data_IF_057676518887
#
_entry.id   IF_057676518887
#
_cell.length_a   1.000
_cell.length_b   1.000
_cell.length_c   1.000
_cell.angle_alpha   90.00
_cell.angle_beta   90.00
_cell.angle_gamma   90.00
#
_symmetry.space_group_name_H-M   'P 1'
#
loop_
_entity.id
_entity.type
_entity.pdbx_description
1 polymer ?
#
# COMPACT_ATOMS: atom_id res chain seq x y z
N UNK A 1 30.20 -46.58 4.13
CA UNK A 1 28.88 -47.15 3.35
C UNK A 1 27.42 -46.68 3.68
N UNK A 2 26.82 -46.03 2.66
CA UNK A 2 25.89 -44.80 2.54
C UNK A 2 24.59 -45.16 3.71
N UNK A 3 24.39 -44.16 4.10
CA UNK A 3 23.02 -44.23 4.89
C UNK A 3 21.91 -43.79 4.15
N UNK A 4 21.08 -44.88 3.85
CA UNK A 4 19.53 -44.43 3.08
C UNK A 4 19.13 -43.70 4.06
N UNK A 5 19.46 -42.13 3.42
CA UNK A 5 17.92 -40.83 3.89
C UNK A 5 16.71 -41.12 3.10
N UNK A 6 15.68 -42.03 3.74
CA UNK A 6 14.63 -41.94 2.96
C UNK A 6 14.14 -40.46 3.12
N UNK A 7 14.30 -39.48 2.56
CA UNK A 7 13.67 -38.04 2.47
C UNK A 7 12.23 -38.30 2.01
N UNK A 8 11.10 -38.72 2.87
CA UNK A 8 9.71 -38.48 2.47
C UNK A 8 9.25 -37.11 1.91
N UNK A 9 9.41 -37.03 0.52
CA UNK A 9 8.73 -35.94 -0.56
C UNK A 9 7.11 -35.74 -0.07
N UNK A 10 6.92 -35.34 0.63
CA UNK A 10 5.81 -34.83 0.98
C UNK A 10 5.05 -34.09 -0.48
N UNK A 11 4.25 -34.35 -1.46
CA UNK A 11 3.93 -34.00 -2.61
C UNK A 11 2.95 -33.45 -2.02
N UNK A 12 2.60 -32.03 -1.88
CA UNK A 12 1.40 -31.05 -1.54
C UNK A 12 0.32 -31.55 -2.55
N UNK A 13 -0.15 -32.18 -2.76
CA UNK A 13 -1.71 -32.36 -3.73
C UNK A 13 -2.28 -31.05 -3.97
N UNK A 14 -2.31 -30.11 -4.44
CA UNK A 14 -2.92 -28.77 -4.98
C UNK A 14 -3.89 -29.42 -4.46
N UNK A 15 -4.47 -28.80 -3.47
CA UNK A 15 -6.06 -29.27 -3.12
C UNK A 15 -6.54 -27.78 -3.59
N UNK A 16 -7.82 -28.00 -5.07
CA UNK A 16 -8.95 -27.04 -5.63
C UNK A 16 -8.87 -26.44 -3.50
N UNK A 17 -9.16 -25.20 -3.64
CA UNK A 17 -9.67 -24.43 -2.77
C UNK A 17 -11.10 -24.57 -2.37
N UNK A 18 -11.50 -25.78 -1.61
CA UNK A 18 -12.93 -25.99 -1.60
C UNK A 18 -13.33 -25.95 0.61
N UNK A 19 -12.45 -24.80 0.87
CA UNK A 19 -12.98 -24.44 2.19
C UNK A 19 -13.62 -23.21 2.15
N UNK A 20 -14.32 -22.67 0.81
CA UNK A 20 -15.13 -21.63 0.96
C UNK A 20 -16.58 -22.13 0.67
N UNK A 21 -16.76 -23.08 0.93
CA UNK A 21 -18.01 -23.65 0.56
C UNK A 21 -18.79 -23.90 1.72
N UNK A 22 -18.46 -24.13 3.16
CA UNK A 22 -19.22 -24.12 4.15
C UNK A 22 -19.18 -23.33 4.78
N UNK A 23 -20.51 -22.37 5.19
CA UNK A 23 -21.15 -21.03 6.34
C UNK A 23 -20.91 -20.09 5.34
N UNK A 24 -22.00 -19.37 5.53
CA UNK A 24 -22.32 -18.01 4.40
C UNK A 24 -21.53 -16.93 4.35
N UNK A 25 -20.45 -17.12 4.63
CA UNK A 25 -19.43 -15.84 4.71
C UNK A 25 -18.33 -15.32 3.68
N UNK A 26 -18.75 -16.62 2.31
CA UNK A 26 -18.51 -16.45 1.02
C UNK A 26 -18.99 -17.72 0.25
N UNK A 27 -20.53 -17.58 0.52
CA UNK A 27 -20.96 -18.09 -0.26
C UNK A 27 -21.54 -17.65 -1.37
N UNK A 28 -21.27 -18.38 -2.63
CA UNK A 28 -21.59 -18.16 -4.55
C UNK A 28 -20.15 -17.52 -4.72
N UNK A 29 -19.67 -16.99 -3.95
CA UNK A 29 -18.13 -16.53 -4.57
C UNK A 29 -17.49 -17.39 -4.84
N UNK A 30 -16.94 -17.63 -6.18
CA UNK A 30 -15.49 -18.55 -6.64
C UNK A 30 -14.60 -17.82 -7.69
N UNK A 31 -13.11 -18.11 -7.18
CA UNK A 31 -12.66 -18.13 -7.95
C UNK A 31 -12.49 -18.29 -9.16
N UNK A 32 -12.42 -17.95 -10.46
CA UNK A 32 -11.88 -18.11 -11.83
C UNK A 32 -11.41 -19.59 -11.68
N UNK A 33 -11.77 -20.76 -12.15
CA UNK A 33 -10.32 -22.13 -12.46
C UNK A 33 -9.45 -22.09 -13.25
N UNK A 34 -8.83 -21.16 -12.95
CA UNK A 34 -7.24 -20.50 -13.13
C UNK A 34 -5.90 -21.58 -12.32
N UNK A 35 -5.20 -22.25 -12.26
CA UNK A 35 -4.42 -22.62 -11.29
C UNK A 35 -3.84 -21.57 -10.35
N UNK A 36 -3.64 -21.76 -8.80
CA UNK A 36 -3.43 -20.53 -8.15
C UNK A 36 -2.28 -19.99 -9.15
N UNK A 37 -1.25 -20.39 -9.47
CA UNK A 37 0.06 -19.82 -10.21
C UNK A 37 -0.44 -18.80 -11.12
N UNK A 38 -1.78 -19.48 -12.07
CA UNK A 38 -2.05 -18.04 -12.77
C UNK A 38 -2.59 -16.94 -12.27
N UNK A 39 -3.45 -17.09 -11.01
CA UNK A 39 -3.77 -16.33 -10.32
C UNK A 39 -2.87 -15.35 -9.98
N UNK A 40 -1.60 -15.40 -9.77
CA UNK A 40 -0.77 -14.58 -8.78
C UNK A 40 0.29 -14.22 -9.95
N UNK A 41 -0.11 -14.39 -10.82
CA UNK A 41 1.05 -14.22 -12.26
C UNK A 41 1.74 -12.79 -12.36
N UNK A 42 0.78 -11.38 -11.67
CA UNK A 42 1.14 -10.78 -12.12
C UNK A 42 0.51 -9.79 -10.67
N UNK A 43 1.33 -8.72 -10.54
CA UNK A 43 1.10 -7.90 -9.05
C UNK A 43 -0.58 -7.70 -9.33
N UNK A 44 -0.92 -6.94 -10.65
CA UNK A 44 -2.14 -6.06 -11.00
C UNK A 44 -3.38 -7.66 -10.61
N UNK A 45 -3.10 -8.27 -11.48
CA UNK A 45 -3.82 -9.69 -10.98
C UNK A 45 -4.21 -9.78 -8.96
N UNK A 46 -3.31 -9.81 -8.22
CA UNK A 46 -3.61 -9.95 -7.19
C UNK A 46 -4.16 -8.98 -6.43
N UNK A 47 -4.34 -7.34 -6.79
CA UNK A 47 -4.79 -6.18 -6.46
C UNK A 47 -6.25 -6.53 -6.83
N UNK A 48 -6.58 -6.98 -7.81
CA UNK A 48 -8.12 -7.46 -8.62
C UNK A 48 -8.84 -7.80 -7.59
N UNK A 49 -8.20 -9.50 -7.17
CA UNK A 49 -8.57 -10.28 -6.68
C UNK A 49 -8.73 -10.05 -5.17
N UNK A 50 -7.26 -9.60 -4.43
CA UNK A 50 -7.66 -8.90 -3.03
C UNK A 50 -8.98 -7.36 -3.03
N UNK A 51 -9.13 -6.93 -4.11
CA UNK A 51 -10.33 -5.62 -3.80
C UNK A 51 -11.40 -6.52 -4.25
N UNK A 52 -11.46 -7.55 -4.86
CA UNK A 52 -12.94 -8.54 -5.07
C UNK A 52 -13.36 -9.21 -4.13
N UNK A 53 -12.32 -10.19 -3.25
CA UNK A 53 -12.45 -10.49 -2.15
C UNK A 53 -12.54 -10.01 -0.75
N UNK A 54 -12.26 -8.46 -0.83
CA UNK A 54 -12.42 -7.88 0.18
C UNK A 54 -14.07 -7.42 0.28
N UNK A 55 -14.28 -7.14 -1.23
CA UNK A 55 -15.94 -6.80 -1.44
C UNK A 55 -16.75 -7.87 -0.84
N UNK A 56 -16.44 -8.97 -1.31
CA UNK A 56 -17.52 -9.96 -1.50
C UNK A 56 -16.86 -10.95 -0.38
N UNK A 57 -16.41 -10.66 0.73
CA UNK A 57 -16.13 -11.73 1.91
C UNK A 57 -16.65 -10.64 2.85
N UNK A 58 -16.59 -10.52 3.85
CA UNK A 58 -17.04 -10.07 5.52
C UNK A 58 -16.34 -10.90 6.01
N UNK A 59 -15.39 -11.58 6.04
CA UNK A 59 -14.47 -12.44 6.91
C UNK A 59 -13.23 -11.41 6.61
N UNK A 60 -13.00 -11.76 5.12
CA UNK A 60 -12.03 -10.67 4.54
C UNK A 60 -11.88 -8.91 4.78
N UNK A 61 -13.12 -8.03 4.77
CA UNK A 61 -13.49 -7.43 5.24
C UNK A 61 -12.93 -6.97 6.56
N UNK A 62 -13.43 -7.63 7.35
CA UNK A 62 -13.63 -7.50 9.06
C UNK A 62 -11.80 -7.74 9.20
N UNK A 63 -11.19 -8.23 8.86
CA UNK A 63 -9.61 -8.38 9.16
C UNK A 63 -8.89 -7.27 8.50
N UNK A 64 -9.19 -7.21 7.05
CA UNK A 64 -8.62 -5.50 6.84
C UNK A 64 -9.23 -4.29 7.41
N UNK A 65 -10.28 -4.32 8.41
CA UNK A 65 -10.52 -3.21 9.66
C UNK A 65 -9.97 -3.53 10.51
N UNK A 66 -9.64 -4.74 11.15
CA UNK A 66 -9.01 -4.69 12.23
C UNK A 66 -7.45 -4.34 11.80
N UNK A 67 -6.76 -4.39 10.90
CA UNK A 67 -5.75 -4.26 10.66
C UNK A 67 -5.74 -3.14 10.51
N UNK A 68 -6.27 -1.99 10.09
CA UNK A 68 -6.71 -0.33 9.48
C UNK A 68 -6.84 -0.16 11.38
N UNK A 69 -7.46 -0.87 11.62
CA UNK A 69 -8.06 0.23 13.39
C UNK A 69 -6.73 -0.32 14.09
N UNK A 70 -5.93 -1.12 14.12
CA UNK A 70 -4.95 -1.62 15.01
C UNK A 70 -3.75 -0.53 14.80
N UNK A 71 -3.71 -0.11 13.19
CA UNK A 71 -2.58 0.81 12.94
C UNK A 71 -2.80 1.94 13.05
N UNK A 72 -4.14 2.52 12.71
CA UNK A 72 -4.49 3.80 13.05
C UNK A 72 -5.08 4.84 14.47
N UNK A 73 -5.19 3.53 15.38
CA UNK A 73 -5.72 3.85 16.73
C UNK A 73 -5.34 5.50 16.86
N UNK A 74 -6.23 5.91 17.86
CA UNK A 74 -6.30 7.40 18.32
C UNK A 74 -5.16 7.88 19.06
N UNK A 75 -4.10 7.54 19.10
CA UNK A 75 -2.94 7.94 19.97
C UNK A 75 -1.92 8.21 19.10
N UNK A 76 -1.11 9.22 19.13
CA UNK A 76 -0.79 10.11 18.14
C UNK A 76 -0.18 8.93 16.86
N UNK A 77 -0.13 8.99 15.92
CA UNK A 77 0.02 7.80 14.99
C UNK A 77 1.47 7.89 14.31
N UNK A 78 1.58 8.94 14.45
CA UNK A 78 3.04 9.65 14.02
C UNK A 78 3.61 10.47 15.33
N UNK A 79 5.05 9.79 16.31
CA UNK A 79 5.93 10.88 17.09
C UNK A 79 6.94 10.52 16.14
N UNK A 80 7.20 12.13 16.17
CA UNK A 80 8.77 12.25 15.48
C UNK A 80 10.12 12.01 16.93
N UNK A 81 11.04 11.34 16.72
CA UNK A 81 12.18 10.71 17.76
C UNK A 81 13.06 11.53 17.58
N UNK A 82 13.75 12.02 18.52
CA UNK A 82 14.56 12.96 18.57
C UNK A 82 15.98 11.91 17.96
N UNK A 83 16.89 12.39 17.15
CA UNK A 83 17.90 12.25 16.50
C UNK A 83 18.93 11.68 17.80
N UNK A 84 19.12 12.25 18.57
CA UNK A 84 20.19 12.09 19.46
C UNK A 84 19.20 12.32 20.79
N UNK A 85 19.72 12.05 22.22
CA UNK A 85 19.40 12.00 23.83
C UNK A 85 20.13 13.10 24.06
N UNK A 86 20.54 14.18 23.68
CA UNK A 86 20.20 15.57 24.09
C UNK A 86 19.11 17.05 23.79
N UNK A 87 19.49 17.20 25.55
CA UNK A 87 17.78 17.98 25.79
C UNK A 87 17.32 18.93 24.60
N UNK A 88 18.40 19.70 23.31
CA UNK A 88 17.79 20.47 22.87
C UNK A 88 17.68 19.44 21.51
N UNK A 89 17.96 18.35 21.22
CA UNK A 89 17.01 17.82 20.16
C UNK A 89 15.90 16.81 20.51
N UNK A 90 15.72 16.65 21.91
CA UNK A 90 14.02 16.48 22.82
C UNK A 90 13.48 17.78 22.59
N UNK A 91 13.95 18.52 22.95
CA UNK A 91 13.27 20.29 22.83
C UNK A 91 12.58 20.28 21.33
N UNK A 92 13.17 19.98 19.96
CA UNK A 92 13.19 20.49 18.84
C UNK A 92 12.21 19.30 18.30
N UNK A 93 12.19 17.43 18.93
CA UNK A 93 11.12 16.55 18.45
C UNK A 93 9.97 16.99 19.21
N UNK A 94 9.76 17.81 20.04
CA UNK A 94 8.34 17.82 21.09
C UNK A 94 7.96 19.33 20.25
N UNK A 95 8.34 20.20 19.72
CA UNK A 95 7.90 21.55 19.14
C UNK A 95 7.30 20.66 17.46
N UNK A 96 8.32 20.00 16.58
CA UNK A 96 7.94 19.65 15.78
C UNK A 96 6.78 18.52 15.57
N UNK A 97 6.62 18.05 16.76
CA UNK A 97 5.45 17.28 17.07
C UNK A 97 4.39 17.97 17.20
N UNK A 98 4.35 18.57 18.53
CA UNK A 98 3.61 19.70 18.44
C UNK A 98 2.88 20.61 16.97
N UNK A 99 3.90 20.71 16.31
CA UNK A 99 3.38 21.54 14.86
C UNK A 99 2.91 20.50 13.61
N UNK A 100 3.38 19.33 13.78
CA UNK A 100 2.69 18.16 12.94
C UNK A 100 1.09 17.97 13.69
N UNK A 101 0.95 17.49 14.95
CA UNK A 101 -0.46 17.27 15.15
C UNK A 101 -1.06 18.50 15.12
N UNK A 102 -0.52 20.01 15.16
CA UNK A 102 -1.37 20.73 15.11
C UNK A 102 -1.85 20.36 13.23
N UNK A 103 -1.02 20.26 12.28
CA UNK A 103 -1.37 20.28 11.15
C UNK A 103 -2.60 18.81 10.81
N UNK A 104 -1.84 17.68 11.25
CA UNK A 104 -2.88 16.37 11.80
C UNK A 104 -4.15 16.32 12.46
N UNK A 105 -4.55 17.96 13.09
CA UNK A 105 -5.98 18.05 13.86
C UNK A 105 -6.94 18.25 12.70
N UNK A 106 -6.70 18.96 11.42
CA UNK A 106 -7.19 19.15 10.34
C UNK A 106 -7.13 18.57 8.96
N UNK A 107 -8.60 18.89 8.19
CA UNK A 107 -8.02 18.33 6.90
C UNK A 107 -7.28 19.12 5.81
N UNK A 108 -6.10 19.79 6.78
CA UNK A 108 -4.94 20.39 6.19
C UNK A 108 -4.10 19.68 5.66
N UNK A 109 -3.82 18.91 6.05
CA UNK A 109 -2.98 17.63 5.21
C UNK A 109 -3.07 17.42 3.43
N UNK A 110 -4.45 16.85 4.07
CA UNK A 110 -4.86 16.19 2.81
C UNK A 110 -5.55 17.44 1.24
N UNK A 111 -4.58 17.23 0.43
CA UNK A 111 -5.01 18.12 -0.55
C UNK A 111 -6.48 18.20 -1.16
N UNK A 112 -7.37 17.41 -1.15
CA UNK A 112 -8.96 17.36 -1.14
C UNK A 112 -9.78 18.08 -0.50
N UNK A 113 -8.99 17.89 0.73
CA UNK A 113 -9.71 18.61 2.06
C UNK A 113 -10.89 17.90 2.69
N UNK A 114 -11.10 16.57 2.19
CA UNK A 114 -12.04 15.53 2.70
C UNK A 114 -12.07 14.50 3.92
N UNK A 115 -11.06 14.21 4.13
CA UNK A 115 -10.39 13.74 4.83
C UNK A 115 -9.34 14.33 6.27
N UNK A 116 -10.25 13.68 7.12
CA UNK A 116 -9.62 13.77 8.56
C UNK A 116 -8.22 13.49 8.73
N UNK A 117 -7.18 13.07 9.89
CA UNK A 117 -5.81 12.47 9.42
C UNK A 117 -5.91 11.25 9.48
N UNK A 118 -6.86 10.94 10.78
CA UNK A 118 -7.48 9.30 10.72
C UNK A 118 -7.71 8.22 10.09
N UNK A 119 -8.69 9.40 9.23
CA UNK A 119 -9.56 8.79 7.78
C UNK A 119 -8.44 8.20 6.55
N UNK A 120 -7.10 9.65 6.71
CA UNK A 120 -6.33 9.63 5.51
C UNK A 120 -5.55 8.64 5.78
N UNK A 121 -4.49 8.43 7.00
CA UNK A 121 -3.79 7.06 7.73
C UNK A 121 -4.71 5.66 7.11
N UNK A 122 -6.30 6.07 7.65
CA UNK A 122 -6.74 4.83 7.15
C UNK A 122 -7.06 4.09 5.93
N UNK A 123 -7.14 5.22 5.18
CA UNK A 123 -6.92 5.31 3.46
C UNK A 123 -5.63 4.92 3.12
N UNK A 124 -4.25 5.19 3.31
CA UNK A 124 -3.11 4.59 2.69
C UNK A 124 -3.17 3.27 3.73
N UNK A 125 -3.80 2.80 4.85
CA UNK A 125 -3.65 1.43 5.45
C UNK A 125 -4.42 0.44 4.58
N UNK A 126 -5.41 0.75 4.30
CA UNK A 126 -6.48 0.10 3.62
C UNK A 126 -6.02 -0.18 2.25
N UNK A 127 -5.66 0.85 1.46
CA UNK A 127 -5.26 0.82 0.06
C UNK A 127 -3.19 0.18 0.04
N UNK A 128 -2.86 -0.47 0.96
CA UNK A 128 -1.27 -0.44 0.98
C UNK A 128 -1.76 -1.81 1.53
N UNK A 129 -2.80 -2.51 2.46
CA UNK A 129 -3.56 -3.72 2.43
C UNK A 129 -3.83 -4.46 1.03
N UNK A 130 -4.87 -3.66 0.51
CA UNK A 130 -5.54 -4.05 -0.34
C UNK A 130 -5.16 -4.39 -1.56
N UNK A 131 -4.15 -2.64 -2.24
CA UNK A 131 -4.05 -2.56 -3.79
C UNK A 131 -2.32 -2.50 -3.94
N UNK A 132 -1.76 -3.17 -2.34
CA UNK A 132 -0.40 -3.39 -2.78
C UNK A 132 0.50 -2.11 -2.22
N UNK A 133 -0.22 -0.71 -2.25
CA UNK A 133 0.43 0.17 -1.91
C UNK A 133 -0.18 1.61 -2.24
N UNK A 134 0.66 2.79 -1.63
CA UNK A 134 -0.32 4.19 -2.31
C UNK A 134 0.66 5.16 -2.62
N UNK A 135 0.00 5.93 -3.80
CA UNK A 135 0.99 7.06 -4.22
C UNK A 135 1.33 7.83 -3.77
N UNK A 136 1.94 9.04 -2.69
CA UNK A 136 1.59 10.53 -2.37
C UNK A 136 2.67 11.53 -2.99
N UNK A 137 1.46 12.11 -3.85
CA UNK A 137 2.31 13.33 -4.53
C UNK A 137 2.36 14.50 -3.55
N UNK A 138 2.83 15.25 -3.36
CA UNK A 138 3.54 16.56 -2.53
C UNK A 138 3.08 17.60 -3.66
N UNK A 139 1.75 18.61 -2.93
CA UNK A 139 1.64 19.69 -3.77
C UNK A 139 2.16 20.50 -2.58
N UNK A 140 2.57 21.56 -3.15
CA UNK A 140 3.05 22.48 -2.53
C UNK A 140 2.08 23.56 -2.28
N UNK A 141 1.52 24.27 -1.11
CA UNK A 141 0.58 24.92 -0.78
C UNK A 141 1.23 26.13 0.23
N UNK A 142 1.55 27.25 -0.27
CA UNK A 142 1.94 27.93 1.13
C UNK A 142 0.86 28.38 1.97
N UNK A 143 -0.67 28.17 2.19
CA UNK A 143 -1.38 28.81 2.62
C UNK A 143 -1.48 27.34 3.48
N UNK A 144 -1.22 26.14 3.57
CA UNK A 144 -1.32 24.97 3.93
C UNK A 144 -0.34 25.56 5.66
N UNK A 145 -0.61 24.78 6.61
CA UNK A 145 0.48 25.07 7.91
C UNK A 145 1.74 24.39 7.90
N UNK A 146 1.52 22.93 7.00
CA UNK A 146 2.74 22.62 6.43
C UNK A 146 3.60 23.35 5.30
N UNK A 147 3.19 24.12 4.68
CA UNK A 147 3.47 24.56 3.82
C UNK A 147 3.45 23.51 2.10
N UNK A 148 2.60 22.10 2.15
CA UNK A 148 2.46 21.71 1.38
C UNK A 148 1.13 20.66 1.71
N UNK A 149 0.73 19.98 0.63
CA UNK A 149 -0.78 19.49 0.78
C UNK A 149 0.20 17.81 0.34
N UNK A 150 -1.03 16.61 0.60
CA UNK A 150 -0.37 15.39 -0.04
C UNK A 150 -1.58 15.10 -0.98
N UNK A 151 -1.84 14.94 -2.17
CA UNK A 151 -2.98 14.23 -3.14
C UNK A 151 -2.28 12.61 -3.06
N UNK A 152 -3.11 11.75 -2.69
CA UNK A 152 -3.12 10.20 -2.72
C UNK A 152 -3.79 9.67 -3.92
N UNK A 153 -3.07 8.88 -4.75
CA UNK A 153 -2.95 7.83 -5.55
C UNK A 153 -3.26 6.55 -5.36
N UNK A 154 -4.14 5.33 -6.52
CA UNK A 154 -3.85 4.16 -5.88
C UNK A 154 -2.69 3.81 -6.87
N UNK A 155 -2.48 2.76 -6.50
CA UNK A 155 -1.13 1.91 -7.03
C UNK A 155 -1.01 1.68 -8.45
N UNK A 156 -2.76 1.56 -8.72
CA UNK A 156 -2.56 1.50 -10.44
C UNK A 156 -3.01 2.51 -11.11
N UNK A 157 -3.00 3.88 -10.47
CA UNK A 157 -2.02 5.23 -10.99
C UNK A 157 -0.34 5.32 -11.97
N UNK A 158 0.11 4.12 -11.46
CA UNK A 158 1.66 4.03 -11.67
C UNK A 158 1.49 3.45 -13.11
N UNK A 159 2.64 4.42 -13.76
CA UNK A 159 2.52 3.56 -14.93
C UNK A 159 3.15 2.10 -15.14
N UNK A 160 2.46 1.19 -15.51
CA UNK A 160 3.39 -0.16 -14.96
C UNK A 160 3.59 -0.98 -16.12
N UNK A 161 3.02 -0.38 -17.33
CA UNK A 161 3.51 -1.02 -18.75
C UNK A 161 4.52 -0.25 -19.59
N UNK A 162 4.90 1.05 -18.45
CA UNK A 162 6.02 1.89 -19.16
C UNK A 162 7.42 1.03 -18.37
N UNK A 163 8.23 -0.18 -19.04
CA UNK A 163 9.61 -0.33 -19.23
C UNK A 163 10.42 0.27 -20.18
N UNK A 164 11.19 0.91 -20.19
CA UNK A 164 12.34 1.38 -21.21
C UNK A 164 13.57 1.76 -21.02
N UNK A 165 14.99 1.86 -22.03
CA UNK A 165 15.87 2.32 -20.86
C UNK A 165 15.51 3.97 -21.45
N UNK A 166 16.46 4.76 -20.37
CA UNK A 166 16.66 6.39 -20.78
C UNK A 166 17.80 6.70 -21.15
N UNK A 167 17.51 7.74 -21.84
CA UNK A 167 18.90 8.44 -22.84
C UNK A 167 20.09 8.44 -21.76
N UNK A 168 20.23 9.15 -20.23
CA UNK A 168 20.83 9.04 -19.59
C UNK A 168 21.42 7.61 -19.14
N UNK A 169 21.05 6.92 -19.22
CA UNK A 169 21.90 5.38 -18.94
C UNK A 169 20.99 4.77 -17.90
N UNK A 170 20.46 5.19 -17.54
CA UNK A 170 19.23 5.14 -16.82
C UNK A 170 18.04 3.79 -17.18
N UNK A 171 17.14 3.59 -16.16
CA UNK A 171 15.91 2.90 -16.41
C UNK A 171 14.59 3.24 -16.19
N UNK A 172 13.31 2.95 -17.11
CA UNK A 172 12.03 2.81 -16.53
C UNK A 172 11.57 1.43 -16.04
N UNK A 173 11.51 0.86 -15.15
CA UNK A 173 11.19 -0.57 -14.72
C UNK A 173 9.18 -0.39 -14.18
N UNK A 174 8.19 -0.87 -14.58
CA UNK A 174 7.37 -0.85 -14.34
C UNK A 174 6.52 0.59 -13.87
N UNK A 175 7.00 1.80 -14.76
CA UNK A 175 6.70 2.78 -14.34
C UNK A 175 7.53 3.77 -13.19
N UNK A 176 8.31 2.69 -12.60
CA UNK A 176 9.73 3.68 -11.67
C UNK A 176 10.95 4.03 -12.34
N UNK A 177 11.20 5.26 -12.24
CA UNK A 177 12.21 5.66 -12.88
C UNK A 177 14.07 5.66 -12.07
N UNK A 178 14.93 4.27 -12.72
CA UNK A 178 16.09 5.07 -11.94
C UNK A 178 17.08 5.41 -12.77
N UNK A 179 18.19 5.92 -11.87
CA UNK A 179 19.19 6.10 -12.71
C UNK A 179 20.28 5.43 -13.23
N UNK A 180 21.68 5.53 -13.51
CA UNK A 180 22.31 4.99 -13.65
C UNK A 180 23.02 3.71 -12.68
N UNK A 181 22.78 4.74 -11.47
CA UNK A 181 23.33 3.78 -10.39
C UNK A 181 22.45 3.10 -9.95
N UNK A 182 21.42 2.66 -10.35
CA UNK A 182 20.09 2.00 -9.95
C UNK A 182 19.11 2.82 -8.84
N UNK A 183 19.34 4.00 -8.55
CA UNK A 183 18.65 5.16 -7.75
C UNK A 183 17.27 5.55 -8.32
N UNK A 184 16.45 5.19 -7.75
CA UNK A 184 14.89 5.20 -7.83
C UNK A 184 14.54 7.17 -7.70
N UNK A 185 15.02 7.76 -8.93
CA UNK A 185 14.34 9.31 -8.90
C UNK A 185 13.14 9.88 -9.39
N UNK A 186 12.25 9.06 -9.84
CA UNK A 186 11.25 9.42 -10.01
C UNK A 186 10.08 8.10 -10.44
N UNK A 187 8.70 8.72 -10.18
CA UNK A 187 7.16 8.10 -10.67
C UNK A 187 6.62 8.17 -11.73
N UNK A 188 6.25 7.34 -12.84
CA UNK A 188 5.63 8.16 -13.81
C UNK A 188 3.77 7.20 -13.94
N UNK A 189 3.38 8.44 -13.58
CA UNK A 189 1.66 7.76 -12.91
C UNK A 189 0.84 8.50 -14.56
N UNK A 190 -0.36 8.14 -14.95
CA UNK A 190 -1.04 8.50 -15.39
C UNK A 190 -2.04 9.40 -14.96
N UNK A 191 -2.25 10.06 -15.56
CA UNK A 191 -3.22 11.63 -15.49
C UNK A 191 -4.80 10.94 -15.29
N UNK A 192 -5.25 9.60 -15.65
CA UNK A 192 -6.17 9.32 -15.57
C UNK A 192 -6.20 7.84 -15.00
N UNK A 193 -7.43 7.21 -14.70
CA UNK A 193 -7.02 6.28 -13.63
C UNK A 193 -6.95 4.86 -15.37
N UNK A 194 -6.26 4.09 -15.01
CA UNK A 194 -5.41 3.45 -16.34
C UNK A 194 -6.72 2.30 -16.91
N UNK A 195 -7.71 2.25 -16.33
CA UNK A 195 -9.07 1.22 -16.35
C UNK A 195 -10.28 1.97 -16.39
N UNK A 196 -9.91 3.25 -16.87
CA UNK A 196 -11.28 4.09 -17.27
C UNK A 196 -11.52 3.91 -19.26
N UNK A 197 -12.67 2.67 -19.60
CA UNK A 197 -12.28 3.01 -20.52
C UNK A 197 -12.31 4.15 -22.30
#
# INVERSE_FOLDING_TARGET
MESDHNAKIYTLKTGVHESARVDGYADGWTANRVSARGETESARDIEARARDLVRNSSIARTIIDVQVNAITQPTPALVLQPISRSDESEKRAKVANDYIYDAFESTGIDYERMRSPSEFFSAVVEEAAIGGGTLGVRIWDKKAKLGFRVKMFEQSYLARDLTKKTGAGGWIIEGKEYDSADRLIAYHIYDTYADDP
#
